data_IF_527350576166
#
_entry.id   IF_527350576166
#
_cell.length_a   1.000
_cell.length_b   1.000
_cell.length_c   1.000
_cell.angle_alpha   90.00
_cell.angle_beta   90.00
_cell.angle_gamma   90.00
#
_symmetry.space_group_name_H-M   'P 1'
#
loop_
_entity.id
_entity.type
_entity.pdbx_description
1 polymer ?
#
# COMPACT_ATOMS: atom_id res chain seq x y z
N UNK A 1 -0.77 50.06 -49.52
CA UNK A 1 -0.14 49.22 -48.75
C UNK A 1 -0.42 47.98 -48.16
N UNK A 2 0.03 46.85 -48.71
CA UNK A 2 -0.32 45.26 -48.67
C UNK A 2 -0.43 44.48 -47.23
N UNK A 3 -1.14 44.68 -46.19
CA UNK A 3 -1.59 44.25 -44.94
C UNK A 3 -1.69 42.70 -44.44
N UNK A 4 -0.03 42.48 -44.39
CA UNK A 4 -0.36 41.20 -43.96
C UNK A 4 -0.99 40.02 -42.87
N UNK A 5 -1.19 39.20 -43.53
CA UNK A 5 -2.49 38.17 -42.85
C UNK A 5 -1.58 37.79 -41.09
N UNK A 6 -2.30 37.74 -39.91
CA UNK A 6 -2.11 37.74 -38.75
C UNK A 6 -2.91 36.52 -38.76
N UNK A 7 -2.58 34.97 -38.37
CA UNK A 7 -3.29 33.85 -37.78
C UNK A 7 -3.37 33.88 -36.85
N UNK A 8 -4.63 34.21 -36.74
CA UNK A 8 -4.98 34.31 -35.46
C UNK A 8 -5.28 32.98 -34.54
N UNK A 9 -4.91 32.45 -33.66
CA UNK A 9 -4.51 31.22 -33.12
C UNK A 9 -6.54 31.39 -32.32
N UNK A 10 -6.26 29.73 -33.19
CA UNK A 10 -8.14 29.55 -32.69
C UNK A 10 -8.28 29.23 -31.36
N UNK A 11 -9.28 29.24 -30.77
CA UNK A 11 -10.48 28.52 -29.66
C UNK A 11 -10.00 29.29 -28.55
N UNK A 12 -11.09 30.24 -28.37
CA UNK A 12 -11.43 30.62 -26.95
C UNK A 12 -12.74 29.56 -26.92
N UNK A 13 -12.07 28.72 -26.17
CA UNK A 13 -13.21 27.80 -25.15
C UNK A 13 -13.46 27.84 -23.73
N UNK A 14 -13.75 29.00 -23.10
CA UNK A 14 -14.65 28.74 -21.91
C UNK A 14 -15.71 27.63 -21.64
N UNK A 15 -15.03 26.58 -20.84
CA UNK A 15 -15.61 25.82 -20.18
C UNK A 15 -15.45 25.54 -18.67
N UNK A 16 -16.68 26.59 -18.27
CA UNK A 16 -17.05 26.45 -16.56
C UNK A 16 -17.89 25.15 -16.33
N UNK A 17 -17.40 24.18 -16.09
CA UNK A 17 -18.30 23.03 -15.68
C UNK A 17 -18.11 22.78 -13.87
N UNK A 18 -18.69 23.09 -13.22
CA UNK A 18 -18.20 22.76 -11.33
C UNK A 18 -18.34 21.05 -11.73
N UNK A 19 -17.90 20.99 -10.50
CA UNK A 19 -18.13 20.12 -9.31
C UNK A 19 -17.64 19.91 -7.90
N UNK A 20 -18.35 21.04 -7.21
CA UNK A 20 -18.56 20.86 -5.50
C UNK A 20 -18.51 19.03 -5.14
N UNK A 21 -17.01 18.94 -5.01
CA UNK A 21 -17.58 17.76 -4.20
C UNK A 21 -17.04 17.83 -2.76
N UNK A 22 -18.58 17.30 -2.36
CA UNK A 22 -18.69 17.40 -0.66
C UNK A 22 -18.03 16.44 -0.33
N UNK A 23 -17.08 16.39 0.70
CA UNK A 23 -16.09 15.44 1.25
C UNK A 23 -16.83 15.64 2.62
N UNK A 24 -17.48 14.15 2.41
CA UNK A 24 -17.81 13.77 3.54
C UNK A 24 -16.58 13.58 4.48
N UNK A 25 -16.42 14.49 5.70
CA UNK A 25 -15.31 13.91 6.35
C UNK A 25 -16.38 13.18 7.30
N UNK A 26 -15.77 11.64 7.01
CA UNK A 26 -16.28 10.54 7.86
C UNK A 26 -15.16 10.98 9.17
N UNK A 27 -15.71 10.49 10.50
CA UNK A 27 -14.35 11.07 11.51
C UNK A 27 -13.44 9.58 11.27
N UNK A 28 -12.30 10.01 11.20
CA UNK A 28 -11.26 8.65 11.20
C UNK A 28 -11.12 8.91 12.87
N UNK A 29 -12.10 7.77 13.32
CA UNK A 29 -11.42 7.60 14.79
C UNK A 29 -10.09 7.02 14.69
N UNK A 30 -9.42 7.14 15.84
CA UNK A 30 -7.82 7.30 15.70
C UNK A 30 -8.22 5.57 17.02
N UNK A 31 -8.20 4.70 16.13
CA UNK A 31 -7.86 3.45 16.86
C UNK A 31 -6.70 2.75 16.31
N UNK A 32 -5.37 3.36 16.23
CA UNK A 32 -4.02 2.99 15.51
C UNK A 32 -3.94 1.83 15.94
N UNK A 33 -3.60 1.19 17.01
CA UNK A 33 -2.93 0.50 17.61
C UNK A 33 -4.00 -1.19 18.14
N UNK A 34 -5.07 -0.99 17.86
CA UNK A 34 -5.68 -2.37 17.65
C UNK A 34 -6.24 -2.81 16.30
N UNK A 35 -6.12 -1.29 15.32
CA UNK A 35 -5.91 -1.89 14.04
C UNK A 35 -5.18 -2.56 13.32
N UNK A 36 -3.85 -3.06 13.68
CA UNK A 36 -2.75 -3.72 13.10
C UNK A 36 -2.44 -5.18 13.31
N UNK A 37 -1.94 -6.13 12.64
CA UNK A 37 -2.12 -7.24 12.86
C UNK A 37 -0.42 -8.05 12.10
N UNK A 38 0.17 -8.65 12.70
CA UNK A 38 0.80 -9.47 12.46
C UNK A 38 0.89 -10.13 11.46
N UNK A 39 1.56 -9.98 10.27
CA UNK A 39 1.25 -10.77 8.85
C UNK A 39 2.11 -11.12 8.52
N UNK A 40 2.49 -12.93 8.84
CA UNK A 40 3.79 -13.42 7.62
C UNK A 40 3.64 -13.92 6.22
N UNK A 41 4.45 -13.85 6.08
CA UNK A 41 4.88 -14.44 4.53
C UNK A 41 4.14 -13.03 3.44
N UNK A 42 3.85 -11.75 4.01
CA UNK A 42 3.48 -10.71 2.66
C UNK A 42 4.58 -9.83 2.76
N UNK A 43 6.27 -9.74 3.73
CA UNK A 43 7.39 -9.05 3.50
C UNK A 43 7.74 -9.54 2.26
N UNK A 44 8.38 -7.99 1.70
CA UNK A 44 9.78 -8.21 0.83
C UNK A 44 10.91 -8.49 1.14
N UNK A 45 12.51 -8.81 -0.01
CA UNK A 45 13.16 -9.36 0.52
C UNK A 45 14.11 -7.83 1.36
N UNK A 46 13.95 -7.89 2.35
CA UNK A 46 14.66 -7.02 3.31
C UNK A 46 13.77 -5.53 3.97
N UNK A 47 12.73 -6.29 3.81
CA UNK A 47 11.62 -5.41 4.30
C UNK A 47 10.53 -5.92 5.67
N UNK A 48 11.19 -6.64 5.88
CA UNK A 48 10.00 -7.24 6.88
C UNK A 48 10.17 -6.33 8.31
N UNK A 49 8.84 -6.19 8.57
CA UNK A 49 9.17 -5.90 9.87
C UNK A 49 9.55 -6.92 11.09
N UNK A 50 9.82 -6.17 12.54
CA UNK A 50 10.00 -7.03 13.53
C UNK A 50 9.27 -6.68 14.92
N UNK A 51 8.91 -8.28 15.92
CA UNK A 51 8.55 -7.70 16.75
C UNK A 51 8.99 -6.96 18.17
N UNK A 52 10.66 -6.17 17.99
CA UNK A 52 11.58 -6.31 18.55
C UNK A 52 11.44 -4.29 18.91
N UNK A 53 10.33 -4.17 17.97
CA UNK A 53 10.16 -2.39 17.79
C UNK A 53 11.43 -1.60 17.42
N UNK A 54 11.52 -0.63 17.10
CA UNK A 54 12.43 0.61 16.53
C UNK A 54 13.55 0.47 17.53
N UNK A 55 14.97 0.15 16.19
CA UNK A 55 16.50 -0.18 16.71
C UNK A 55 16.69 -1.23 17.14
N UNK A 56 15.89 -2.62 16.58
CA UNK A 56 16.25 -3.88 16.77
C UNK A 56 16.95 -4.72 15.75
N UNK A 57 17.27 -5.90 15.42
CA UNK A 57 18.28 -6.11 14.86
C UNK A 57 17.57 -6.85 13.30
N UNK A 58 16.11 -7.24 13.44
CA UNK A 58 15.25 -8.25 12.86
C UNK A 58 15.02 -7.68 11.64
N UNK A 59 14.68 -5.95 11.78
CA UNK A 59 13.57 -5.81 10.29
C UNK A 59 14.99 -5.72 9.96
N UNK A 60 14.24 -6.11 8.14
CA UNK A 60 15.05 -5.91 7.21
C UNK A 60 16.02 -7.24 6.69
N UNK A 61 15.33 -8.43 7.68
CA UNK A 61 16.64 -9.39 7.68
C UNK A 61 15.94 -10.77 6.95
N UNK A 62 14.77 -10.41 6.21
CA UNK A 62 14.16 -11.31 5.21
C UNK A 62 14.88 -11.40 3.97
N UNK A 63 15.09 -12.39 3.82
CA UNK A 63 16.60 -12.68 2.64
C UNK A 63 15.79 -13.55 1.21
N UNK A 64 14.47 -13.29 1.46
CA UNK A 64 13.71 -13.52 -0.11
C UNK A 64 12.26 -12.76 0.40
N UNK A 65 11.19 -12.87 -1.02
CA UNK A 65 10.25 -12.31 -1.14
C UNK A 65 9.15 -13.42 -0.84
N UNK A 66 8.27 -12.78 0.17
CA UNK A 66 7.16 -13.75 0.60
C UNK A 66 7.61 -14.99 1.82
N UNK A 67 8.89 -14.30 2.48
CA UNK A 67 9.70 -15.75 3.73
C UNK A 67 8.60 -16.01 4.65
N UNK A 68 8.20 -17.14 4.51
CA UNK A 68 7.50 -17.62 5.34
C UNK A 68 7.03 -17.30 6.85
N UNK A 69 8.38 -17.21 7.80
CA UNK A 69 8.52 -16.61 9.57
C UNK A 69 9.12 -15.12 9.17
N UNK A 70 9.19 -13.99 7.83
CA UNK A 70 9.42 -13.12 8.26
C UNK A 70 7.72 -12.36 8.33
N UNK A 71 7.47 -11.15 8.42
CA UNK A 71 6.48 -10.73 8.85
C UNK A 71 6.29 -9.15 8.57
N UNK A 72 4.91 -8.63 8.15
CA UNK A 72 5.07 -6.91 8.18
C UNK A 72 3.76 -6.75 9.24
N UNK A 73 3.89 -5.40 9.78
CA UNK A 73 2.29 -5.00 10.25
C UNK A 73 1.47 -4.50 9.37
N UNK A 74 0.43 -4.80 9.48
CA UNK A 74 -0.65 -4.87 8.10
C UNK A 74 -1.71 -4.39 9.18
N UNK A 75 -2.50 -3.97 8.51
CA UNK A 75 -4.61 -3.61 9.02
C UNK A 75 -4.95 -4.79 9.16
N UNK A 76 -5.55 -4.49 10.40
CA UNK A 76 -6.14 -5.54 10.74
C UNK A 76 -6.85 -6.48 9.75
N UNK A 77 -7.30 -7.39 9.30
CA UNK A 77 -8.34 -7.83 8.33
C UNK A 77 -8.23 -7.78 6.62
N UNK A 78 -6.43 -7.97 7.04
CA UNK A 78 -5.97 -7.54 5.10
C UNK A 78 -4.97 -8.61 5.30
N UNK A 79 -4.12 -9.11 6.41
CA UNK A 79 -3.35 -10.32 6.25
C UNK A 79 -3.34 -11.64 5.27
N UNK A 80 -4.76 -12.38 5.83
CA UNK A 80 -5.68 -13.23 4.54
C UNK A 80 -5.87 -12.88 3.59
N UNK A 81 -5.45 -11.70 3.02
CA UNK A 81 -6.16 -10.60 2.02
C UNK A 81 -4.88 -11.07 0.77
N UNK A 82 -3.63 -10.15 1.25
CA UNK A 82 -2.50 -10.05 1.08
C UNK A 82 -1.77 -11.29 0.32
N UNK A 83 -1.39 -11.22 -0.95
CA UNK A 83 -1.10 -12.40 -1.52
C UNK A 83 0.38 -12.70 -1.20
N UNK A 84 0.83 -14.03 -1.06
CA UNK A 84 1.87 -14.68 -0.73
C UNK A 84 2.23 -15.78 -1.05
N UNK A 85 3.44 -15.86 -2.35
CA UNK A 85 3.89 -16.45 -3.16
C UNK A 85 4.15 -17.65 -2.56
N UNK A 86 4.53 -17.71 -1.29
CA UNK A 86 5.27 -19.48 -0.56
C UNK A 86 4.36 -19.66 0.59
N UNK A 87 3.23 -19.52 0.67
CA UNK A 87 2.08 -19.47 1.38
C UNK A 87 1.36 -20.46 0.95
N UNK A 88 1.67 -21.57 1.83
CA UNK A 88 0.04 -22.87 1.48
C UNK A 88 -1.12 -22.42 0.79
N UNK A 89 -1.85 -21.36 1.57
CA UNK A 89 -3.01 -20.77 1.12
C UNK A 89 -2.72 -19.63 0.21
N UNK A 90 -1.65 -19.51 -0.52
CA UNK A 90 -1.42 -18.38 -1.80
C UNK A 90 -1.47 -16.77 -0.76
N UNK A 91 -2.17 -16.37 0.55
CA UNK A 91 -2.41 -15.58 1.17
C UNK A 91 -1.46 -15.47 2.41
N UNK A 92 -0.77 -13.83 2.91
CA UNK A 92 -0.60 -14.30 4.29
C UNK A 92 -1.26 -15.02 5.13
N UNK A 93 -0.42 -15.08 6.14
CA UNK A 93 -0.88 -16.03 7.63
C UNK A 93 -0.45 -15.14 8.65
N UNK A 94 -1.86 -15.13 9.98
CA UNK A 94 -1.20 -14.76 11.26
C UNK A 94 -0.47 -15.20 12.03
N UNK A 95 0.69 -16.47 11.91
CA UNK A 95 1.20 -16.98 12.12
C UNK A 95 2.21 -17.69 10.76
N UNK A 96 3.56 -17.82 11.57
CA UNK A 96 4.87 -18.29 10.63
C UNK A 96 4.27 -19.07 10.38
N UNK A 97 4.29 -19.77 9.44
CA UNK A 97 3.93 -21.11 8.49
C UNK A 97 5.44 -21.74 7.69
N UNK A 98 4.97 -22.92 7.39
CA UNK A 98 6.25 -23.88 6.76
C UNK A 98 5.85 -23.40 5.16
N UNK A 99 6.51 -22.77 3.82
CA UNK A 99 6.76 -22.17 2.58
C UNK A 99 6.17 -23.47 1.96
N UNK A 100 5.61 -23.34 1.12
CA UNK A 100 5.21 -24.72 -0.05
C UNK A 100 6.47 -24.76 -0.47
N UNK A 101 6.85 -25.87 -0.78
CA UNK A 101 8.21 -26.33 -1.54
C UNK A 101 7.84 -25.95 -3.26
#
# INVERSE_FOLDING_TARGET
MTATTRTLSAAALALALGSALSIAVLPTTAQAADDMEKCFGVAMKGKNDCAAGAGTTCAGTAKVDHQANAWKLVPKGTCEKTASSTSPTGFGQLQAYKAKS
#
